data_IF_908691878835
#
_entry.id   IF_908691878835
#
_cell.length_a   1.000
_cell.length_b   1.000
_cell.length_c   1.000
_cell.angle_alpha   90.00
_cell.angle_beta   90.00
_cell.angle_gamma   90.00
#
_symmetry.space_group_name_H-M   'P 1'
#
loop_
_entity.id
_entity.type
_entity.pdbx_description
1 polymer ?
#
# COMPACT_ATOMS: atom_id res chain seq x y z
N UNK A 1 25.14 34.99 -3.60
CA UNK A 1 24.06 34.46 -4.07
C UNK A 1 23.53 33.20 -2.59
N UNK A 2 22.38 33.55 -2.17
CA UNK A 2 21.76 32.93 -1.04
C UNK A 2 21.76 31.58 -1.68
N UNK A 3 22.65 30.75 -1.18
CA UNK A 3 22.89 29.24 -0.94
C UNK A 3 21.21 28.69 -0.21
N UNK A 4 20.34 27.87 -0.92
CA UNK A 4 18.92 28.26 -0.38
C UNK A 4 19.53 26.61 0.32
N UNK A 5 19.30 26.72 1.79
CA UNK A 5 20.09 25.84 2.92
C UNK A 5 18.67 24.99 2.24
N UNK A 6 19.22 23.49 1.41
CA UNK A 6 18.11 22.47 1.64
C UNK A 6 18.01 21.76 2.57
N UNK A 7 16.92 22.47 3.60
CA UNK A 7 16.60 21.73 5.06
C UNK A 7 16.28 20.19 4.42
N UNK A 8 15.94 19.49 5.54
CA UNK A 8 15.44 18.04 5.16
C UNK A 8 13.92 17.92 5.46
N UNK A 9 13.65 19.23 5.52
CA UNK A 9 11.95 19.50 5.28
C UNK A 9 11.71 19.79 4.26
N UNK A 10 12.20 20.38 3.38
CA UNK A 10 12.35 20.88 1.94
C UNK A 10 12.57 19.15 0.89
N UNK A 11 13.85 18.90 1.86
CA UNK A 11 14.14 17.48 0.76
C UNK A 11 12.79 16.76 1.03
N UNK A 12 12.52 16.43 2.40
CA UNK A 12 11.21 15.26 2.42
C UNK A 12 9.73 15.46 1.71
N UNK A 13 9.32 17.12 1.47
CA UNK A 13 8.20 17.68 1.05
C UNK A 13 8.41 17.24 -0.43
N UNK A 14 9.66 18.17 -1.54
CA UNK A 14 10.20 17.44 -2.78
C UNK A 14 10.47 16.68 -3.37
N UNK A 15 11.40 15.68 -2.67
CA UNK A 15 11.93 14.62 -3.57
C UNK A 15 11.23 13.74 -2.72
N UNK A 16 11.33 13.18 -1.07
CA UNK A 16 10.92 12.03 -0.62
C UNK A 16 9.10 11.91 -1.25
N UNK A 17 8.64 13.07 -0.87
CA UNK A 17 6.91 13.06 -1.27
C UNK A 17 6.49 13.40 -2.11
N UNK A 18 7.22 13.92 -3.14
CA UNK A 18 7.39 14.92 -4.50
C UNK A 18 5.99 15.72 -4.62
N UNK A 19 5.81 16.47 -3.66
CA UNK A 19 4.41 17.63 -3.36
C UNK A 19 5.03 18.77 -3.74
N UNK A 20 4.42 19.34 -4.60
CA UNK A 20 4.14 20.85 -5.00
C UNK A 20 3.83 21.77 -3.55
N UNK A 21 4.45 23.18 -2.62
CA UNK A 21 3.96 23.62 -2.11
C UNK A 21 2.74 24.16 -1.40
N UNK A 22 2.05 23.79 -2.64
CA UNK A 22 0.85 24.59 -2.78
C UNK A 22 -0.33 23.32 -2.76
N UNK A 23 0.12 21.82 -3.01
CA UNK A 23 -0.39 20.63 -2.84
C UNK A 23 -0.18 20.75 -1.50
N UNK A 24 0.46 21.08 -0.85
CA UNK A 24 1.33 20.26 1.01
C UNK A 24 -0.02 21.38 1.41
N UNK A 25 0.25 22.58 1.07
CA UNK A 25 -0.80 23.47 2.29
C UNK A 25 -2.34 22.80 1.66
N UNK A 26 -3.05 22.72 0.78
CA UNK A 26 -3.91 22.05 0.70
C UNK A 26 -4.50 20.99 1.44
N UNK A 27 -3.27 19.95 1.22
CA UNK A 27 -3.18 18.80 1.90
C UNK A 27 -3.31 18.66 3.49
N UNK A 28 -2.44 19.44 3.92
CA UNK A 28 -2.16 20.13 5.34
C UNK A 28 -3.71 20.51 5.90
N UNK A 29 -4.00 21.16 5.11
CA UNK A 29 -4.98 22.75 5.44
C UNK A 29 -4.05 23.60 6.40
N UNK A 30 -2.75 23.99 5.75
CA UNK A 30 -2.12 25.35 6.05
C UNK A 30 -2.07 26.00 5.26
N UNK A 31 -1.53 26.99 5.46
CA UNK A 31 -1.43 28.15 4.49
C UNK A 31 0.13 28.11 3.67
N UNK A 32 0.18 28.68 2.41
CA UNK A 32 1.47 28.52 1.62
C UNK A 32 2.58 29.11 2.25
N UNK A 33 2.77 30.18 3.39
CA UNK A 33 3.75 30.56 4.07
C UNK A 33 3.92 29.53 5.22
N UNK A 34 2.83 28.90 5.79
CA UNK A 34 3.61 28.08 6.96
C UNK A 34 4.26 26.71 6.31
N UNK A 35 3.65 26.67 5.26
CA UNK A 35 4.96 25.50 4.11
C UNK A 35 6.34 25.76 4.32
N UNK A 36 5.91 27.27 3.25
CA UNK A 36 7.39 27.74 2.92
C UNK A 36 8.24 27.76 4.21
N UNK A 37 7.79 28.00 5.70
CA UNK A 37 8.39 28.31 6.76
C UNK A 37 8.83 26.60 7.61
N UNK A 38 8.17 25.70 6.92
CA UNK A 38 8.37 24.12 6.90
C UNK A 38 9.54 23.68 6.43
N UNK A 39 9.81 24.48 4.74
CA UNK A 39 11.01 24.12 3.68
C UNK A 39 12.02 25.04 4.54
N UNK A 40 12.05 26.47 5.12
CA UNK A 40 12.93 27.16 5.65
C UNK A 40 13.85 26.33 7.36
N UNK A 41 12.75 25.15 7.30
CA UNK A 41 13.27 24.40 9.27
C UNK A 41 12.70 24.47 9.73
N UNK A 42 11.74 24.78 10.14
CA UNK A 42 10.50 24.70 11.04
C UNK A 42 9.95 23.43 11.03
N UNK A 43 8.98 22.90 12.45
CA UNK A 43 8.57 21.90 12.65
C UNK A 43 7.84 21.85 11.94
N UNK A 44 7.16 20.45 10.97
CA UNK A 44 6.14 19.60 10.63
C UNK A 44 5.40 19.11 11.54
N UNK A 45 4.28 19.28 11.38
CA UNK A 45 3.89 18.45 12.42
C UNK A 45 3.73 17.24 12.42
N UNK A 46 3.78 16.18 12.97
CA UNK A 46 3.33 14.59 12.84
C UNK A 46 2.11 14.12 11.94
N UNK A 47 0.93 14.66 12.75
CA UNK A 47 -0.17 14.39 11.64
C UNK A 47 0.49 15.00 10.04
N UNK A 48 0.72 16.36 9.77
CA UNK A 48 1.18 16.84 8.29
C UNK A 48 2.28 15.92 7.88
N UNK A 49 2.87 15.15 8.53
CA UNK A 49 3.75 14.23 7.44
C UNK A 49 3.38 13.24 7.09
N UNK A 50 2.71 12.93 8.15
CA UNK A 50 1.82 11.41 8.14
C UNK A 50 0.71 11.85 6.37
N UNK A 51 0.06 13.12 6.78
CA UNK A 51 -0.88 13.16 5.83
C UNK A 51 0.27 13.10 4.07
N UNK A 52 1.41 13.66 3.94
CA UNK A 52 1.78 13.68 2.84
C UNK A 52 2.27 12.45 2.44
N UNK A 53 2.50 11.49 3.48
CA UNK A 53 2.98 9.99 3.00
C UNK A 53 1.76 8.94 2.43
N UNK A 54 1.04 9.72 3.09
CA UNK A 54 -0.43 8.67 2.90
C UNK A 54 -0.75 9.02 1.47
N UNK A 55 -0.59 10.53 0.69
CA UNK A 55 -1.40 10.96 -0.32
C UNK A 55 -0.39 10.30 -1.26
N UNK A 56 1.17 10.18 -1.26
CA UNK A 56 2.07 9.51 -2.54
C UNK A 56 1.96 8.21 -1.95
N UNK A 57 0.96 7.77 -1.58
CA UNK A 57 0.61 6.21 -1.33
C UNK A 57 1.99 5.60 -0.60
N UNK A 58 2.83 6.30 -0.04
CA UNK A 58 4.10 5.76 0.15
C UNK A 58 3.57 5.03 2.23
N UNK A 59 2.49 4.92 2.29
CA UNK A 59 1.75 4.37 3.85
C UNK A 59 0.51 4.00 2.88
N UNK A 60 0.18 2.91 3.34
CA UNK A 60 -0.81 2.37 3.10
C UNK A 60 -1.97 2.07 4.17
N UNK A 61 -2.01 2.30 5.19
CA UNK A 61 -2.76 2.27 5.98
C UNK A 61 -1.98 2.79 7.24
N UNK A 62 -3.35 3.17 8.39
CA UNK A 62 -2.52 3.73 9.42
C UNK A 62 -2.67 2.74 10.53
N UNK A 63 -3.32 1.37 10.09
CA UNK A 63 -3.13 0.59 11.23
C UNK A 63 -1.48 -0.69 11.16
N UNK A 64 -1.53 -0.85 12.55
CA UNK A 64 0.09 -1.68 12.83
C UNK A 64 -0.15 -3.07 11.76
N UNK A 65 -0.67 -3.61 11.22
CA UNK A 65 -0.90 -4.64 10.56
C UNK A 65 -0.50 -4.61 9.21
N UNK A 66 0.20 -3.18 8.66
CA UNK A 66 0.22 -2.34 7.67
C UNK A 66 1.94 -1.72 7.61
N UNK A 67 2.38 -2.21 8.96
CA UNK A 67 3.69 -1.22 9.02
C UNK A 67 4.99 -1.85 8.33
N UNK A 68 5.46 -1.53 7.83
CA UNK A 68 6.65 -2.18 6.45
C UNK A 68 6.21 -2.56 4.85
N UNK A 69 4.43 -2.20 4.91
CA UNK A 69 3.97 -2.27 3.51
C UNK A 69 4.57 -1.08 2.59
N UNK A 70 4.10 -1.01 1.57
CA UNK A 70 4.68 0.19 0.43
C UNK A 70 4.54 -0.17 -0.98
N UNK A 71 4.02 0.89 -1.43
CA UNK A 71 3.66 0.72 -3.19
C UNK A 71 4.95 1.20 -3.48
N UNK A 72 5.64 0.40 -4.38
CA UNK A 72 6.96 1.21 -4.91
C UNK A 72 6.81 0.49 -6.81
N UNK A 73 6.91 1.48 -7.56
CA UNK A 73 7.20 0.45 -8.78
C UNK A 73 5.89 -0.07 -9.40
N UNK A 74 4.72 0.18 -8.69
CA UNK A 74 3.15 -0.72 -9.53
C UNK A 74 3.19 -2.27 -8.33
N UNK A 75 3.74 -2.29 -7.41
CA UNK A 75 4.24 -3.52 -7.03
C UNK A 75 3.78 -3.02 -5.18
N UNK A 76 3.20 -4.05 -4.59
CA UNK A 76 2.94 -4.17 -3.18
C UNK A 76 4.32 -4.32 -2.81
N UNK A 77 5.13 -3.82 -1.89
CA UNK A 77 6.30 -4.01 -0.79
C UNK A 77 6.26 -4.78 0.01
N UNK A 78 6.43 -6.09 0.87
CA UNK A 78 6.15 -6.11 2.03
C UNK A 78 7.37 -5.93 2.88
N UNK A 79 6.99 -6.47 4.52
CA UNK A 79 7.98 -5.56 5.38
C UNK A 79 9.07 -6.38 4.93
N UNK A 80 9.44 -8.02 4.63
CA UNK A 80 10.72 -8.17 4.43
C UNK A 80 11.51 -7.73 3.00
N UNK A 81 10.95 -6.93 2.39
CA UNK A 81 11.31 -5.93 1.04
C UNK A 81 11.33 -7.19 -0.05
N UNK A 82 10.54 -7.74 -0.31
CA UNK A 82 9.73 -8.30 -1.36
C UNK A 82 9.21 -7.64 -1.77
N UNK A 83 8.62 -7.30 -3.21
CA UNK A 83 7.31 -6.69 -3.97
C UNK A 83 6.77 -7.64 -4.92
N UNK A 84 5.76 -7.46 -4.69
CA UNK A 84 3.98 -8.31 -5.26
C UNK A 84 3.28 -7.93 -6.31
N UNK A 85 3.12 -8.32 -7.66
CA UNK A 85 1.80 -7.62 -8.37
C UNK A 85 1.22 -8.30 -8.00
N UNK A 86 0.27 -7.77 -8.76
CA UNK A 86 -1.72 -7.12 -8.19
C UNK A 86 -1.56 -8.77 -8.49
N UNK A 87 -1.53 -9.43 -9.66
CA UNK A 87 -1.98 -10.60 -10.01
C UNK A 87 -0.83 -11.99 -9.00
N UNK A 88 0.19 -11.56 -8.36
CA UNK A 88 0.51 -12.16 -7.89
C UNK A 88 -0.41 -12.54 -6.68
N UNK A 89 -0.69 -11.15 -5.61
CA UNK A 89 -1.69 -11.33 -4.71
C UNK A 89 -2.69 -11.61 -4.77
N UNK A 90 -3.61 -11.03 -5.80
CA UNK A 90 -5.26 -12.24 -6.48
C UNK A 90 -4.65 -13.84 -6.06
N UNK A 91 -3.43 -14.67 -7.07
CA UNK A 91 -3.07 -15.77 -6.84
C UNK A 91 -3.35 -16.23 -5.36
N UNK A 92 -2.72 -15.20 -4.46
CA UNK A 92 -2.60 -15.89 -3.16
C UNK A 92 -3.69 -15.92 -2.29
N UNK A 93 -5.00 -14.60 -2.78
CA UNK A 93 -6.37 -14.56 -2.21
C UNK A 93 -6.85 -15.98 -2.45
N UNK A 94 -6.63 -16.47 -4.03
CA UNK A 94 -7.45 -17.29 -4.49
C UNK A 94 -6.78 -18.90 -3.55
N UNK A 95 -5.66 -19.56 -3.32
CA UNK A 95 -5.12 -20.20 -2.65
C UNK A 95 -6.09 -20.44 -1.54
N UNK A 96 -5.98 -18.99 -0.53
CA UNK A 96 -6.11 -18.80 0.51
C UNK A 96 -7.49 -19.58 0.49
N UNK A 97 -8.48 -18.99 -0.24
CA UNK A 97 -9.84 -19.56 -0.91
C UNK A 97 -10.30 -20.44 -0.58
N UNK A 98 -9.56 -21.63 -1.90
CA UNK A 98 -9.45 -22.43 -2.50
C UNK A 98 -9.04 -23.76 -1.03
N UNK A 99 -7.85 -23.02 -0.50
CA UNK A 99 -7.55 -24.26 0.54
C UNK A 99 -8.90 -23.89 1.94
N UNK A 100 -9.72 -23.38 1.67
CA UNK A 100 -10.93 -23.37 2.69
C UNK A 100 -11.31 -24.33 2.65
N UNK A 101 -11.51 -25.01 4.67
CA UNK A 101 -11.72 -26.24 4.75
C UNK A 101 -13.42 -26.67 3.90
N UNK A 102 -14.51 -25.90 3.66
CA UNK A 102 -15.22 -25.96 3.02
C UNK A 102 -15.40 -26.22 1.09
N UNK A 103 -14.58 -25.38 0.92
CA UNK A 103 -14.36 -25.80 -0.26
C UNK A 103 -13.33 -27.18 -0.88
N UNK A 104 -12.77 -28.05 0.23
CA UNK A 104 -12.31 -29.07 0.12
C UNK A 104 -13.37 -30.15 0.45
N UNK A 105 -14.17 -29.87 1.39
CA UNK A 105 -15.39 -30.58 1.57
C UNK A 105 -16.41 -30.67 0.44
N UNK A 106 -16.70 -29.65 -0.19
CA UNK A 106 -17.28 -29.57 -1.56
C UNK A 106 -16.59 -30.56 -2.90
N UNK A 107 -15.70 -30.29 -3.35
CA UNK A 107 -14.54 -30.37 -3.94
C UNK A 107 -14.44 -32.25 -3.94
N UNK A 108 -14.51 -32.56 -2.57
CA UNK A 108 -14.30 -34.01 -2.53
C UNK A 108 -15.77 -34.86 -2.50
N UNK A 109 -16.71 -34.13 -2.49
CA UNK A 109 -18.40 -34.46 -2.60
C UNK A 109 -18.70 -34.55 -3.92
N UNK A 110 -18.21 -33.43 -4.76
CA UNK A 110 -18.17 -32.89 -6.41
C UNK A 110 -17.57 -34.09 -6.55
N UNK A 111 -16.27 -34.49 -6.81
CA UNK A 111 -15.49 -35.33 -6.76
C UNK A 111 -16.15 -37.32 -6.27
N UNK A 112 -16.53 -37.19 -5.36
CA UNK A 112 -17.41 -38.83 -5.33
C UNK A 112 -18.47 -38.81 -6.04
N UNK A 113 -19.50 -37.87 -6.33
CA UNK A 113 -20.16 -37.85 -7.08
C UNK A 113 -20.64 -38.21 -8.58
N UNK A 114 -19.29 -37.55 -8.79
CA UNK A 114 -18.81 -37.49 -10.32
C UNK A 114 -18.21 -39.47 -10.92
N UNK A 115 -17.27 -39.66 -9.77
CA UNK A 115 -16.92 -41.32 -10.04
C UNK A 115 -18.51 -41.63 -10.37
N UNK A 116 -19.34 -41.73 -9.21
CA UNK A 116 -20.38 -42.56 -8.65
C UNK A 116 -21.33 -42.69 -10.24
N UNK A 117 -21.49 -41.24 -10.82
CA UNK A 117 -21.92 -41.51 -12.09
C UNK A 117 -21.29 -41.89 -13.06
N UNK A 118 -20.16 -41.79 -13.12
CA UNK A 118 -19.08 -42.28 -14.20
C UNK A 118 -19.36 -43.78 -14.09
N UNK A 119 -19.41 -44.10 -13.11
CA UNK A 119 -19.08 -45.74 -12.89
C UNK A 119 -20.45 -46.37 -13.21
N UNK A 120 -22.09 -45.52 -13.17
CA UNK A 120 -23.34 -46.03 -13.68
C UNK A 120 -23.26 -45.71 -15.21
N UNK A 121 -22.72 -44.62 -15.70
CA UNK A 121 -22.32 -44.59 -17.27
C UNK A 121 -21.25 -45.25 -18.02
N UNK A 122 -20.05 -46.06 -17.06
CA UNK A 122 -19.13 -47.05 -18.22
C UNK A 122 -19.96 -47.76 -18.00
N UNK A 123 -21.21 -48.58 -17.73
CA UNK A 123 -21.64 -49.90 -17.68
C UNK A 123 -22.67 -49.89 -19.46
#
# INVERSE_FOLDING_TARGET
MKYFQMTKNYIFRQFDCGLTVEETANLCFKSVRTVKKWDEGALIPPECKRLMRMYRRLELSPYDEWIGFSIENRKLKAPNGQAYTPQQILTGLGLIEISSELEIKTSTKLLKTARAISEIKGR
#
